data_IF_312542056492
#
_entry.id   IF_312542056492
#
_cell.length_a   1.000
_cell.length_b   1.000
_cell.length_c   1.000
_cell.angle_alpha   90.00
_cell.angle_beta   90.00
_cell.angle_gamma   90.00
#
_symmetry.space_group_name_H-M   'P 1'
#
loop_
_entity.id
_entity.type
_entity.pdbx_description
1 polymer ?
#
# COMPACT_ATOMS: atom_id res chain seq x y z
N UNK A 1 28.25 -12.20 6.10
CA UNK A 1 28.34 -12.97 5.33
C UNK A 1 27.75 -14.82 5.83
N UNK A 2 28.39 -15.10 6.83
CA UNK A 2 27.23 -16.34 7.17
C UNK A 2 26.48 -16.66 7.45
N UNK A 3 25.23 -15.80 7.92
CA UNK A 3 24.28 -15.78 7.99
C UNK A 3 23.21 -15.51 6.26
N UNK A 4 24.20 -14.67 5.13
CA UNK A 4 23.38 -15.28 3.73
C UNK A 4 23.55 -16.45 3.53
N UNK A 5 25.12 -16.49 3.50
CA UNK A 5 24.79 -18.44 3.05
C UNK A 5 23.88 -19.27 3.40
N UNK A 6 23.89 -19.24 4.49
CA UNK A 6 22.86 -20.03 5.53
C UNK A 6 21.15 -19.78 4.88
N UNK A 7 20.71 -18.93 4.75
CA UNK A 7 19.59 -17.86 4.02
C UNK A 7 19.61 -18.75 2.11
N UNK A 8 20.89 -18.89 1.95
CA UNK A 8 20.94 -19.04 0.28
C UNK A 8 20.77 -20.64 0.31
N UNK A 9 20.89 -21.23 1.32
CA UNK A 9 21.37 -22.68 0.90
C UNK A 9 19.37 -23.11 1.71
N UNK A 10 18.89 -22.32 1.90
CA UNK A 10 17.34 -22.43 2.57
C UNK A 10 16.75 -22.02 1.34
N UNK A 11 16.80 -20.66 0.60
CA UNK A 11 16.45 -20.78 -0.66
C UNK A 11 16.40 -21.31 -1.85
N UNK A 12 17.07 -22.17 -2.09
CA UNK A 12 17.92 -23.03 -2.80
C UNK A 12 18.31 -24.61 -2.55
N UNK A 13 19.49 -24.89 -1.99
CA UNK A 13 19.84 -26.63 -1.74
C UNK A 13 20.69 -26.10 -0.76
N UNK A 14 21.44 -26.89 0.40
CA UNK A 14 22.88 -26.49 0.74
C UNK A 14 23.44 -27.60 -0.22
N UNK A 15 24.94 -26.97 -0.42
CA UNK A 15 25.64 -27.17 -1.29
C UNK A 15 25.81 -26.46 -2.52
N UNK A 16 24.76 -26.18 -3.00
CA UNK A 16 24.29 -24.97 -4.34
C UNK A 16 24.54 -23.47 -3.99
N UNK A 17 23.60 -23.34 -2.65
CA UNK A 17 23.75 -21.79 -2.44
C UNK A 17 23.31 -20.77 -3.03
N UNK A 18 23.74 -19.62 -3.51
CA UNK A 18 23.47 -18.91 -4.28
C UNK A 18 23.90 -18.46 -5.56
N UNK A 19 25.30 -19.50 -5.47
CA UNK A 19 26.13 -20.16 -6.61
C UNK A 19 25.02 -19.91 -8.36
N UNK A 20 23.80 -20.59 -8.43
CA UNK A 20 23.38 -20.70 -9.14
C UNK A 20 21.77 -20.20 -9.57
N UNK A 21 21.18 -19.90 -10.74
CA UNK A 21 19.56 -18.99 -10.57
C UNK A 21 19.91 -17.81 -11.99
N UNK A 22 18.86 -18.35 -12.36
CA UNK A 22 19.11 -17.66 -13.79
C UNK A 22 18.21 -16.52 -13.38
N UNK A 23 18.67 -15.32 -14.13
CA UNK A 23 17.74 -13.81 -13.46
C UNK A 23 16.88 -13.56 -14.52
N UNK A 24 16.48 -14.43 -15.98
CA UNK A 24 15.56 -14.26 -17.01
C UNK A 24 15.01 -13.01 -17.48
N UNK A 25 16.27 -12.02 -17.63
CA UNK A 25 16.06 -10.33 -17.59
C UNK A 25 15.94 -9.59 -16.37
N UNK A 26 15.34 -9.56 -15.89
CA UNK A 26 15.31 -9.36 -14.25
C UNK A 26 16.25 -8.32 -14.03
N UNK A 27 17.23 -8.77 -14.28
CA UNK A 27 18.92 -7.32 -13.73
C UNK A 27 18.27 -5.78 -13.93
N UNK A 28 18.02 -5.29 -15.36
CA UNK A 28 17.60 -4.22 -15.53
C UNK A 28 16.82 -3.58 -14.52
N UNK A 29 15.61 -4.04 -14.72
CA UNK A 29 14.36 -3.92 -13.66
C UNK A 29 14.76 -3.37 -12.14
N UNK A 30 15.76 -4.61 -11.97
CA UNK A 30 16.32 -4.03 -10.27
C UNK A 30 17.10 -3.44 -9.94
N UNK A 31 18.38 -3.23 -11.21
CA UNK A 31 19.47 -2.19 -11.20
C UNK A 31 18.60 -0.80 -11.42
N UNK A 32 17.96 -0.60 -12.00
CA UNK A 32 16.91 0.61 -12.48
C UNK A 32 16.16 0.75 -11.13
N UNK A 33 15.31 0.08 -10.25
CA UNK A 33 14.39 0.03 -9.54
C UNK A 33 15.25 0.19 -8.11
N UNK A 34 16.49 -0.42 -8.38
CA UNK A 34 17.33 0.72 -7.09
C UNK A 34 17.84 1.78 -6.79
N UNK A 35 17.73 2.25 -8.05
CA UNK A 35 18.54 3.65 -8.54
C UNK A 35 17.54 4.74 -8.02
N UNK A 36 16.09 4.31 -8.88
CA UNK A 36 14.59 5.70 -8.55
C UNK A 36 14.40 5.23 -6.66
N UNK A 37 15.00 3.83 -6.41
CA UNK A 37 13.73 3.54 -4.87
C UNK A 37 14.07 4.60 -4.38
N UNK A 38 14.99 5.46 -3.79
CA UNK A 38 14.86 6.60 -2.96
C UNK A 38 13.87 7.81 -3.23
N UNK A 39 13.97 7.85 -4.26
CA UNK A 39 12.85 8.99 -4.89
C UNK A 39 11.44 8.72 -4.54
N UNK A 40 10.93 7.41 -4.82
CA UNK A 40 9.53 6.75 -5.03
C UNK A 40 9.30 6.34 -3.42
N UNK A 41 10.26 5.97 -2.53
CA UNK A 41 10.21 5.96 -1.05
C UNK A 41 9.75 7.18 -0.71
N UNK A 42 10.55 8.67 -1.36
CA UNK A 42 10.25 9.77 -0.40
C UNK A 42 8.65 10.47 -1.16
N UNK A 43 8.43 10.13 -2.01
CA UNK A 43 7.03 10.47 -2.94
C UNK A 43 6.05 9.65 -1.80
N UNK A 44 6.13 8.17 -1.28
CA UNK A 44 5.56 7.89 -0.77
C UNK A 44 5.06 8.23 0.19
N UNK A 45 6.63 8.78 1.28
CA UNK A 45 6.48 9.22 2.78
C UNK A 45 5.55 11.17 2.58
N UNK A 46 5.80 11.57 1.81
CA UNK A 46 4.94 12.75 1.29
C UNK A 46 3.47 12.27 1.01
N UNK A 47 3.44 11.12 0.26
CA UNK A 47 1.61 10.90 0.34
C UNK A 47 1.18 10.61 1.98
N UNK A 48 1.73 9.66 2.10
CA UNK A 48 1.68 9.29 3.85
C UNK A 48 1.08 10.73 4.97
N UNK A 49 2.29 11.38 4.93
CA UNK A 49 2.02 12.95 5.51
C UNK A 49 0.63 13.31 5.60
N UNK A 50 0.60 13.59 3.89
CA UNK A 50 -0.63 14.21 3.12
C UNK A 50 -2.00 13.21 3.82
N UNK A 51 -2.01 12.53 4.05
CA UNK A 51 -3.37 11.55 3.94
C UNK A 51 -3.52 11.93 5.20
N UNK A 52 -2.80 11.99 5.93
CA UNK A 52 -2.40 12.00 7.44
C UNK A 52 -3.07 13.83 7.91
N UNK A 53 -2.53 14.17 7.19
CA UNK A 53 -3.06 16.15 7.41
C UNK A 53 -4.35 16.19 7.03
N UNK A 54 -5.03 15.23 5.97
CA UNK A 54 -5.97 15.55 5.00
C UNK A 54 -7.18 15.03 6.19
N UNK A 55 -6.94 13.23 6.38
CA UNK A 55 -7.58 12.72 6.96
C UNK A 55 -8.16 13.15 8.54
N UNK A 56 -6.89 14.09 9.19
CA UNK A 56 -7.06 14.90 10.69
C UNK A 56 -7.83 15.88 10.22
N UNK A 57 -8.24 16.61 9.38
CA UNK A 57 -8.50 17.68 8.73
C UNK A 57 -9.82 17.28 8.93
N UNK A 58 -10.25 16.03 8.74
CA UNK A 58 -11.84 15.70 8.22
C UNK A 58 -12.24 15.14 9.56
N UNK A 59 -11.36 15.18 10.57
CA UNK A 59 -12.33 14.45 11.96
C UNK A 59 -11.60 13.15 12.03
N UNK A 60 -11.26 12.30 11.05
CA UNK A 60 -10.93 10.45 11.52
C UNK A 60 -9.48 10.81 12.01
N UNK A 61 -9.65 9.86 13.43
CA UNK A 61 -8.50 9.29 14.02
C UNK A 61 -7.20 8.65 12.94
N UNK A 62 -6.32 9.11 13.01
CA UNK A 62 -5.06 8.95 12.23
C UNK A 62 -3.41 8.27 13.12
N UNK A 63 -3.01 7.45 12.20
CA UNK A 63 -1.67 7.04 12.57
C UNK A 63 -0.86 6.24 12.06
N UNK A 64 0.82 7.20 11.78
CA UNK A 64 1.12 8.54 12.45
C UNK A 64 0.39 9.45 12.40
N UNK A 65 0.66 10.52 12.88
CA UNK A 65 0.16 11.79 12.66
C UNK A 65 1.12 12.34 11.81
N UNK A 66 0.85 13.65 11.10
CA UNK A 66 1.34 14.53 9.61
C UNK A 66 2.46 14.82 10.56
N UNK A 67 2.93 15.16 11.54
CA UNK A 67 4.34 15.73 11.95
C UNK A 67 5.02 14.69 12.72
N UNK A 68 4.49 13.53 12.83
CA UNK A 68 5.13 12.68 13.39
C UNK A 68 6.16 11.93 12.24
N UNK A 69 7.49 11.51 13.59
CA UNK A 69 8.44 10.72 12.28
C UNK A 69 8.20 9.66 12.03
N UNK A 70 8.51 9.15 10.47
CA UNK A 70 8.59 8.45 9.74
C UNK A 70 9.98 7.15 9.68
N UNK A 71 9.09 5.88 9.86
CA UNK A 71 10.51 4.86 9.55
C UNK A 71 10.18 3.94 8.61
N UNK A 72 8.95 3.79 8.27
CA UNK A 72 8.02 3.18 6.96
C UNK A 72 7.13 4.10 6.08
N UNK A 73 6.41 3.44 4.99
CA UNK A 73 5.45 4.00 4.28
C UNK A 73 3.94 3.90 5.15
N UNK A 74 3.89 3.39 6.28
CA UNK A 74 2.15 2.44 6.66
C UNK A 74 1.24 4.25 6.98
N UNK A 75 0.15 4.19 6.88
CA UNK A 75 -0.38 5.18 7.14
C UNK A 75 -2.06 4.86 7.58
N UNK A 76 -2.47 4.82 8.47
CA UNK A 76 -3.15 4.38 8.76
C UNK A 76 -4.64 5.35 9.10
N UNK A 77 -6.24 5.34 8.50
CA UNK A 77 -6.94 5.87 9.12
C UNK A 77 -8.24 4.85 9.71
N UNK A 78 -8.97 5.61 10.84
CA UNK A 78 -9.83 4.67 11.43
C UNK A 78 -10.92 5.53 10.92
N UNK A 79 -11.94 4.49 9.95
CA UNK A 79 -13.36 5.04 9.85
C UNK A 79 -14.54 5.19 10.43
N UNK A 80 -14.29 4.07 12.18
CA UNK A 80 -15.12 3.85 12.68
C UNK A 80 -16.07 2.94 12.01
N UNK A 81 -16.69 2.81 11.63
CA UNK A 81 -17.76 1.92 10.50
C UNK A 81 -17.09 1.05 9.57
N UNK A 82 -17.87 -0.11 8.85
CA UNK A 82 -17.49 -0.80 8.35
C UNK A 82 -17.92 0.05 6.81
N UNK A 83 -19.35 0.32 6.65
CA UNK A 83 -19.62 0.97 5.59
C UNK A 83 -18.88 2.16 4.60
N UNK A 84 -18.33 3.02 5.36
CA UNK A 84 -17.36 4.29 5.23
C UNK A 84 -15.80 3.41 4.74
N UNK A 85 -15.38 2.86 5.45
CA UNK A 85 -13.97 2.10 5.07
C UNK A 85 -14.67 1.22 4.31
N UNK A 86 -15.72 0.45 3.50
CA UNK A 86 -15.59 -0.09 2.40
C UNK A 86 -15.71 1.17 1.04
N UNK A 87 -16.61 2.30 1.07
CA UNK A 87 -16.95 3.32 0.03
C UNK A 87 -15.61 3.91 0.04
N UNK A 88 -14.45 4.26 1.19
CA UNK A 88 -13.39 4.83 0.82
C UNK A 88 -12.66 3.69 -0.10
N UNK A 89 -12.19 2.79 0.19
CA UNK A 89 -11.38 1.55 -0.40
C UNK A 89 -11.92 1.35 -1.80
N UNK A 90 -13.37 1.51 -2.17
CA UNK A 90 -13.65 1.64 -3.63
C UNK A 90 -13.37 2.50 -4.41
N UNK A 91 -13.49 3.55 -3.61
CA UNK A 91 -12.80 4.81 -4.17
C UNK A 91 -11.86 4.84 -4.34
N UNK A 92 -10.50 4.63 -3.41
CA UNK A 92 -8.94 3.71 -3.75
C UNK A 92 -9.19 3.53 -5.27
N UNK A 93 -9.99 2.34 -5.12
CA UNK A 93 -9.69 1.65 -6.49
C UNK A 93 -10.06 2.10 -7.74
N UNK A 94 -11.23 2.92 -7.63
CA UNK A 94 -11.61 3.98 -8.84
C UNK A 94 -10.62 4.98 -9.03
N UNK A 95 -9.69 5.41 -8.41
CA UNK A 95 -8.68 6.53 -8.35
C UNK A 95 -7.43 5.48 -9.40
N UNK A 96 -7.16 4.59 -8.64
CA UNK A 96 -6.00 3.82 -9.41
C UNK A 96 -5.68 3.70 -11.19
N UNK A 97 -4.73 3.73 -11.84
CA UNK A 97 -4.44 3.21 -12.95
C UNK A 97 -4.81 2.19 -13.78
N UNK A 98 -4.69 1.10 -12.92
CA UNK A 98 -5.14 -0.13 -13.23
C UNK A 98 -5.96 -0.66 -12.71
N UNK A 99 -7.03 -1.41 -12.90
CA UNK A 99 -8.26 -1.94 -12.74
C UNK A 99 -9.31 -1.19 -12.16
N UNK A 100 -9.33 0.22 -12.41
CA UNK A 100 -10.32 1.35 -11.46
C UNK A 100 -11.43 1.00 -12.24
N UNK A 101 -11.92 0.28 -13.08
CA UNK A 101 -13.89 -0.21 -12.95
C UNK A 101 -13.83 -1.28 -12.41
N UNK A 102 -12.97 -2.07 -11.83
CA UNK A 102 -13.07 -3.02 -10.72
C UNK A 102 -13.15 -2.78 -9.33
N UNK A 103 -14.81 -3.32 -8.84
CA UNK A 103 -14.77 -2.77 -7.42
C UNK A 103 -14.52 -3.55 -6.55
N UNK A 104 -13.65 -3.70 -5.64
CA UNK A 104 -13.28 -4.35 -4.31
C UNK A 104 -14.50 -4.16 -3.38
N UNK A 105 -14.75 -5.66 -2.78
CA UNK A 105 -15.43 -6.18 -2.15
C UNK A 105 -14.82 -7.34 -0.60
N UNK A 106 -15.30 -6.86 0.32
CA UNK A 106 -14.25 -7.67 1.38
C UNK A 106 -14.75 -8.99 1.24
N UNK A 107 -13.29 -9.75 1.18
CA UNK A 107 -13.76 -11.05 0.94
C UNK A 107 -12.45 -11.77 2.23
N UNK A 108 -13.10 -13.12 2.21
CA UNK A 108 -11.96 -14.39 3.11
C UNK A 108 -10.86 -14.50 2.36
N UNK A 109 -9.77 -13.90 3.25
CA UNK A 109 -8.32 -14.30 2.70
C UNK A 109 -7.56 -15.40 3.18
N UNK A 110 -7.12 -16.07 2.92
CA UNK A 110 -6.43 -16.94 3.91
C UNK A 110 -5.18 -16.62 4.43
N UNK A 111 -5.35 -17.05 6.17
CA UNK A 111 -4.55 -16.77 7.06
C UNK A 111 -5.10 -15.62 7.78
N UNK A 112 -6.24 -14.86 7.05
CA UNK A 112 -6.60 -13.60 8.07
C UNK A 112 -7.97 -14.14 8.35
N UNK A 113 -8.61 -14.03 9.76
CA UNK A 113 -9.26 -14.46 10.84
C UNK A 113 -11.13 -13.84 10.51
N UNK A 114 -11.03 -12.16 10.00
CA UNK A 114 -12.04 -11.59 9.54
C UNK A 114 -11.36 -11.17 7.93
N UNK A 115 -12.84 -11.14 7.10
CA UNK A 115 -12.89 -10.24 6.28
C UNK A 115 -12.08 -9.20 5.74
N UNK A 116 -11.21 -9.11 4.78
CA UNK A 116 -10.32 -7.83 4.25
C UNK A 116 -10.84 -7.44 3.08
N UNK A 117 -10.83 -6.24 3.03
CA UNK A 117 -10.89 -5.43 1.46
C UNK A 117 -9.65 -4.86 1.16
N UNK A 118 -9.46 -4.62 -0.16
CA UNK A 118 -8.27 -4.22 -0.52
C UNK A 118 -8.31 -3.71 -1.97
N UNK A 119 -7.87 -2.52 -2.04
CA UNK A 119 -7.55 -1.87 -3.27
C UNK A 119 -5.95 -1.67 -3.55
N UNK A 120 -5.93 -2.37 -4.80
CA UNK A 120 -4.80 -2.43 -5.28
C UNK A 120 -4.75 -2.28 -6.98
N UNK A 121 -4.69 -1.58 -7.02
CA UNK A 121 -4.98 -0.61 -9.00
C UNK A 121 -3.27 -0.65 -9.24
N UNK A 122 -2.37 -1.57 -9.18
CA UNK A 122 -1.31 -1.60 -9.59
C UNK A 122 -0.59 -2.24 -10.79
N UNK A 123 0.38 -1.57 -11.17
CA UNK A 123 1.11 -2.34 -12.45
C UNK A 123 1.68 -3.74 -12.18
N UNK A 124 2.50 -3.96 -10.92
CA UNK A 124 2.70 -5.10 -10.67
C UNK A 124 2.14 -5.60 -9.73
N UNK A 125 1.13 -6.67 -9.82
CA UNK A 125 0.63 -7.36 -8.88
C UNK A 125 0.90 -7.48 -7.53
N UNK A 126 0.31 -7.22 -6.50
CA UNK A 126 0.44 -7.34 -5.22
C UNK A 126 1.31 -6.08 -4.66
N UNK A 127 2.15 -4.45 -5.69
CA UNK A 127 2.85 -3.91 -5.26
C UNK A 127 2.55 -3.05 -4.10
N UNK A 128 3.16 -3.04 -3.37
CA UNK A 128 2.48 -2.40 -2.27
C UNK A 128 3.21 -0.99 -1.61
N UNK A 129 4.54 -0.32 -3.19
CA UNK A 129 5.49 0.94 -3.01
C UNK A 129 4.57 1.84 -4.04
N UNK A 130 3.14 0.87 -4.64
CA UNK A 130 2.52 1.80 -5.52
C UNK A 130 1.27 1.91 -4.75
N UNK A 131 0.18 3.31 -4.93
CA UNK A 131 -0.98 3.31 -4.01
C UNK A 131 -1.59 2.25 -4.05
N UNK A 132 -1.75 2.29 -2.55
CA UNK A 132 -2.44 1.42 -2.08
C UNK A 132 -3.43 1.47 -0.53
N UNK A 133 -4.60 0.70 -0.70
CA UNK A 133 -5.36 0.58 0.49
C UNK A 133 -6.14 -0.93 1.04
N UNK A 134 -5.75 -0.95 2.53
CA UNK A 134 -6.36 -2.46 2.78
C UNK A 134 -6.63 -2.22 4.33
N UNK A 135 -7.55 -3.20 4.54
CA UNK A 135 -7.63 -3.61 5.79
C UNK A 135 -8.98 -4.57 6.27
N UNK A 136 -8.61 -5.12 8.01
CA UNK A 136 -9.56 -6.27 7.95
C UNK A 136 -10.83 -5.18 8.41
N UNK A 137 -12.38 -5.94 8.29
CA UNK A 137 -13.79 -5.19 8.28
C UNK A 137 -13.78 -6.12 9.80
N UNK A 138 -13.36 -5.10 10.80
CA UNK A 138 -13.16 -5.23 11.96
C UNK A 138 -13.05 -3.79 12.70
N UNK A 139 -14.16 -3.60 14.14
CA UNK A 139 -13.84 -2.24 14.61
C UNK A 139 -12.23 -1.83 14.83
N UNK A 140 -11.32 -1.01 15.09
CA UNK A 140 -11.92 0.26 14.41
C UNK A 140 -12.53 0.99 13.05
N UNK A 141 -12.63 -0.63 12.32
CA UNK A 141 -12.25 0.06 11.14
C UNK A 141 -10.95 0.70 10.17
N UNK A 142 -9.98 0.21 10.70
CA UNK A 142 -8.83 0.96 9.78
C UNK A 142 -8.36 0.28 8.70
N UNK A 143 -8.08 1.13 7.87
CA UNK A 143 -7.66 0.94 6.52
C UNK A 143 -6.46 1.64 6.78
N UNK A 144 -5.01 0.69 6.31
CA UNK A 144 -3.51 0.93 6.05
C UNK A 144 -3.80 1.23 4.57
N UNK A 145 -3.05 2.79 4.75
CA UNK A 145 -3.07 3.54 3.57
C UNK A 145 -1.21 3.32 2.93
N UNK A 146 -1.26 3.15 1.83
CA UNK A 146 0.93 3.11 1.89
C UNK A 146 0.93 3.13 -0.14
N UNK A 147 2.66 3.17 -0.07
CA UNK A 147 2.84 3.36 -1.21
C UNK A 147 1.84 4.39 -2.00
N UNK A 148 2.62 4.60 -3.45
CA UNK A 148 2.86 5.98 -4.40
C UNK A 148 3.72 6.15 -5.10
N UNK A 149 3.86 5.59 -6.44
CA UNK A 149 5.06 6.05 -7.22
C UNK A 149 5.46 7.45 -7.49
N UNK A 150 4.54 8.42 -7.10
CA UNK A 150 4.29 9.95 -7.41
C UNK A 150 3.42 10.13 -6.43
N UNK A 151 3.64 11.45 -5.65
CA UNK A 151 2.98 12.20 -4.62
C UNK A 151 1.98 12.87 -5.23
N UNK A 152 1.85 13.23 -6.61
CA UNK A 152 0.80 13.75 -7.75
C UNK A 152 -0.23 12.32 -8.12
N UNK A 153 0.17 11.54 -7.84
CA UNK A 153 -0.48 10.74 -8.36
C UNK A 153 -1.88 9.98 -6.36
N UNK A 154 -1.23 10.17 -5.31
CA UNK A 154 -1.85 10.01 -3.95
C UNK A 154 -2.27 11.07 -3.85
N UNK A 155 -2.10 12.38 -3.81
CA UNK A 155 -2.75 13.40 -3.66
C UNK A 155 -4.02 13.41 -4.50
N UNK A 156 -3.95 13.27 -6.11
CA UNK A 156 -5.02 13.16 -6.48
C UNK A 156 -6.00 11.62 -6.22
N UNK A 157 -5.58 10.69 -5.62
CA UNK A 157 -6.71 9.44 -5.66
C UNK A 157 -7.21 9.60 -4.37
N UNK A 158 -6.26 10.17 -3.43
CA UNK A 158 -6.36 10.38 -2.16
C UNK A 158 -7.59 11.72 -2.21
N UNK A 159 -7.29 12.60 -2.67
CA UNK A 159 -8.54 14.05 -2.83
C UNK A 159 -9.82 13.33 -3.11
N UNK A 160 -10.01 12.45 -4.67
CA UNK A 160 -10.94 11.95 -4.94
C UNK A 160 -11.59 10.66 -4.18
N UNK A 161 -10.83 9.93 -3.76
CA UNK A 161 -11.45 9.48 -2.49
C UNK A 161 -12.20 9.93 -1.27
N UNK A 162 -11.49 11.06 -0.58
CA UNK A 162 -12.69 11.71 0.09
C UNK A 162 -13.64 12.58 -0.23
N UNK A 163 -13.64 12.67 -1.56
CA UNK A 163 -14.91 13.50 -2.02
C UNK A 163 -16.00 12.79 -2.54
N UNK A 164 -15.55 11.55 -2.76
CA UNK A 164 -16.48 10.59 -3.05
C UNK A 164 -17.11 9.71 -1.70
N UNK A 165 -16.25 9.99 -0.65
CA UNK A 165 -17.09 9.06 0.39
C UNK A 165 -17.39 10.22 1.09
N UNK A 166 -17.06 11.18 1.21
CA UNK A 166 -17.62 12.35 2.48
C UNK A 166 -18.05 13.38 1.83
N UNK A 167 -18.59 13.85 0.31
CA UNK A 167 -18.88 14.99 -0.13
C UNK A 167 -19.90 14.42 -1.13
N UNK A 168 -19.60 13.45 -1.94
CA UNK A 168 -21.07 13.32 -2.65
C UNK A 168 -22.13 12.33 -2.25
N UNK A 169 -23.16 12.91 -2.51
CA UNK A 169 -24.66 12.27 -1.39
C UNK A 169 -24.82 10.98 -3.19
#
# INVERSE_FOLDING_TARGET
KDLIDRISYRFTVPGLGGAEGATVGALADMYQGFFISPQTTGNAIKGAIFEAALFAKLGLDVSPAWDAPRTDLIQTVNFGNADDMVKFAKAVQANSPVDSFVTPIPEKMACYEDQVIMAGGTFVAGSTIEFSGDGPLRPPYTLYLQGGLTYAHIKLATMGAAQSTFFDN
#
